data_IF_280328451183
#
_entry.id   IF_280328451183
#
_cell.length_a   1.000
_cell.length_b   1.000
_cell.length_c   1.000
_cell.angle_alpha   90.00
_cell.angle_beta   90.00
_cell.angle_gamma   90.00
#
_symmetry.space_group_name_H-M   'P 1'
#
loop_
_entity.id
_entity.type
_entity.pdbx_description
1 polymer ?
#
# COMPACT_ATOMS: atom_id res chain seq x y z
N UNK A 1 -15.05 -31.58 -5.31
CA UNK A 1 -13.28 -31.41 -4.96
C UNK A 1 -12.41 -31.30 -6.10
N UNK A 2 -12.98 -29.86 -6.44
CA UNK A 2 -12.21 -29.21 -7.81
C UNK A 2 -11.88 -28.18 -7.71
N UNK A 3 -11.41 -27.27 -6.86
CA UNK A 3 -11.70 -25.93 -6.40
C UNK A 3 -10.23 -25.28 -6.84
N UNK A 4 -9.17 -26.40 -6.43
CA UNK A 4 -7.75 -25.83 -6.49
C UNK A 4 -7.24 -25.80 -7.23
N UNK A 5 -7.40 -26.48 -9.10
CA UNK A 5 -6.98 -26.42 -9.92
C UNK A 5 -6.71 -24.85 -10.31
N UNK A 6 -7.60 -23.84 -10.19
CA UNK A 6 -7.61 -23.18 -10.85
C UNK A 6 -6.78 -21.87 -10.29
N UNK A 7 -6.50 -21.98 -9.04
CA UNK A 7 -5.76 -20.99 -8.39
C UNK A 7 -3.87 -21.50 -8.78
N UNK A 8 -4.03 -22.49 -9.68
CA UNK A 8 -2.41 -22.88 -9.93
C UNK A 8 -1.80 -22.34 -11.51
N UNK A 9 -2.95 -21.87 -12.11
CA UNK A 9 -3.14 -21.25 -13.50
C UNK A 9 -3.89 -20.07 -13.61
N UNK A 10 -3.57 -19.16 -12.48
CA UNK A 10 -3.37 -17.72 -12.66
C UNK A 10 -1.94 -17.07 -12.94
N UNK A 11 -2.24 -16.45 -14.41
CA UNK A 11 -0.88 -15.71 -14.78
C UNK A 11 -0.41 -15.29 -14.20
N UNK A 12 0.88 -14.92 -14.03
CA UNK A 12 2.05 -14.39 -13.22
C UNK A 12 1.54 -12.85 -12.35
N UNK A 13 0.71 -12.05 -13.75
CA UNK A 13 0.08 -10.72 -13.59
C UNK A 13 -0.94 -10.49 -12.97
N UNK A 14 -1.57 -11.26 -12.74
CA UNK A 14 -3.23 -11.41 -12.41
C UNK A 14 -2.97 -11.93 -10.94
N UNK A 15 -2.29 -13.08 -10.54
CA UNK A 15 -1.47 -12.76 -8.96
C UNK A 15 -0.77 -11.65 -7.93
N UNK A 16 -0.21 -10.68 -8.86
CA UNK A 16 0.50 -9.74 -8.55
C UNK A 16 -0.30 -8.71 -8.19
N UNK A 17 -1.16 -8.58 -9.24
CA UNK A 17 -2.73 -7.27 -8.50
C UNK A 17 -3.52 -7.68 -7.53
N UNK A 18 -3.75 -9.68 -7.34
CA UNK A 18 -4.66 -9.98 -6.38
C UNK A 18 -3.63 -9.35 -4.84
N UNK A 19 -2.46 -10.11 -5.29
CA UNK A 19 -1.76 -9.54 -3.71
C UNK A 19 -1.43 -8.15 -3.76
N UNK A 20 -1.76 -7.42 -4.31
CA UNK A 20 -1.05 -5.46 -4.27
C UNK A 20 -2.86 -5.31 -3.62
N UNK A 21 -3.96 -5.85 -3.99
CA UNK A 21 -4.82 -5.40 -3.57
C UNK A 21 -5.49 -5.66 -2.10
N UNK A 22 -4.98 -7.23 -2.41
CA UNK A 22 -4.84 -7.94 -0.70
C UNK A 22 -3.99 -6.63 0.45
N UNK A 23 -3.21 -6.76 -0.02
CA UNK A 23 -2.19 -6.10 0.41
C UNK A 23 -2.82 -4.05 1.27
N UNK A 24 -3.12 -3.53 -0.24
CA UNK A 24 -4.06 -2.83 -0.28
C UNK A 24 -5.39 -2.62 1.38
N UNK A 25 -5.79 -3.39 1.32
CA UNK A 25 -7.14 -3.28 1.88
C UNK A 25 -6.52 -4.09 3.05
N UNK A 26 -5.65 -4.62 3.22
CA UNK A 26 -5.18 -5.02 4.78
C UNK A 26 -4.64 -3.62 5.33
N UNK A 27 -3.96 -3.17 5.03
CA UNK A 27 -3.26 -1.56 4.86
C UNK A 27 -4.52 -0.23 5.53
N UNK A 28 -5.86 -0.90 4.71
CA UNK A 28 -6.58 -0.16 4.92
C UNK A 28 -7.72 -0.29 6.40
N UNK A 29 -8.08 -2.25 6.04
CA UNK A 29 -8.73 -2.62 7.47
C UNK A 29 -7.62 -2.15 8.82
N UNK A 30 -6.40 -2.15 8.77
CA UNK A 30 -5.69 -1.79 10.33
C UNK A 30 -6.02 -0.63 10.14
N UNK A 31 -5.77 0.55 9.13
CA UNK A 31 -5.16 1.95 9.56
C UNK A 31 -6.23 2.80 9.94
N UNK A 32 -7.76 2.69 8.97
CA UNK A 32 -8.90 3.42 9.53
C UNK A 32 -9.53 3.39 10.92
N UNK A 33 -9.85 1.93 11.35
CA UNK A 33 -10.01 1.95 12.97
C UNK A 33 -9.28 2.98 13.62
N UNK A 34 -8.32 2.72 13.74
CA UNK A 34 -7.01 3.14 14.50
C UNK A 34 -6.93 4.68 14.40
N UNK A 35 -7.42 5.20 12.80
CA UNK A 35 -7.17 6.77 13.04
C UNK A 35 -8.94 7.40 13.59
N UNK A 36 -9.93 7.00 13.23
CA UNK A 36 -10.95 6.74 14.00
C UNK A 36 -10.84 6.81 15.79
N UNK A 37 -10.27 6.11 16.44
CA UNK A 37 -10.11 6.07 17.65
C UNK A 37 -8.62 7.43 17.48
N UNK A 38 -7.95 7.67 17.15
CA UNK A 38 -7.06 8.69 17.50
C UNK A 38 -7.92 10.22 17.17
N UNK A 39 -8.55 10.11 16.06
CA UNK A 39 -9.89 11.48 15.89
C UNK A 39 -10.70 11.94 17.17
N UNK A 40 -11.31 10.59 17.53
CA UNK A 40 -12.17 10.93 18.39
C UNK A 40 -11.90 10.76 19.79
N UNK A 41 -10.51 10.71 20.46
CA UNK A 41 -9.91 10.88 21.50
C UNK A 41 -9.37 12.66 21.21
N UNK A 42 -8.80 12.76 19.96
CA UNK A 42 -8.33 14.53 19.91
C UNK A 42 -9.60 15.30 19.90
N UNK A 43 -10.78 14.53 19.53
CA UNK A 43 -12.50 15.68 19.21
C UNK A 43 -12.66 15.65 21.06
N UNK A 44 -12.55 14.26 21.93
CA UNK A 44 -12.63 14.48 23.30
C UNK A 44 -11.96 15.56 23.95
N UNK A 45 -10.70 15.47 23.99
CA UNK A 45 -9.64 16.15 24.24
C UNK A 45 -9.76 17.70 24.26
N UNK A 46 -10.00 18.24 22.64
CA UNK A 46 -10.68 19.62 22.26
C UNK A 46 -11.51 19.92 23.38
N UNK A 47 -13.18 18.98 22.81
CA UNK A 47 -14.00 19.58 24.05
C UNK A 47 -13.73 19.32 25.42
N UNK A 48 -13.00 18.65 26.59
CA UNK A 48 -13.03 18.90 27.58
C UNK A 48 -11.53 20.11 27.68
N UNK A 49 -10.98 20.27 26.47
CA UNK A 49 -10.39 21.87 26.59
C UNK A 49 -10.98 23.23 26.54
N UNK A 50 -12.19 22.99 26.02
CA UNK A 50 -12.74 24.40 25.88
C UNK A 50 -13.91 24.57 26.82
N UNK A 51 -13.65 23.30 27.85
CA UNK A 51 -14.25 23.90 29.15
C UNK A 51 -13.67 23.97 30.21
N UNK A 52 -11.90 24.03 30.58
CA UNK A 52 -10.97 24.21 31.46
C UNK A 52 -10.14 25.21 31.01
N UNK A 53 -10.67 26.24 30.06
CA UNK A 53 -9.97 27.85 29.86
C UNK A 53 -9.25 28.44 31.38
N UNK A 54 -10.09 28.32 32.17
CA UNK A 54 -9.79 28.98 33.32
C UNK A 54 -8.52 28.42 34.03
N UNK A 55 -7.69 27.23 33.75
CA UNK A 55 -6.85 26.91 34.18
C UNK A 55 -5.06 26.28 33.24
N UNK A 56 -5.47 27.61 32.29
CA UNK A 56 -4.34 27.55 30.81
C UNK A 56 -3.34 27.55 31.37
N UNK A 57 -2.16 28.16 32.38
CA UNK A 57 -0.78 27.78 32.81
C UNK A 57 -0.43 26.39 33.36
N UNK A 58 -1.10 26.27 34.26
CA UNK A 58 -0.91 24.48 34.61
C UNK A 58 -0.59 23.41 33.85
N UNK A 59 -1.58 23.66 32.92
CA UNK A 59 -2.16 22.33 32.05
C UNK A 59 -1.27 22.54 30.44
N UNK A 60 -0.36 23.51 30.79
CA UNK A 60 0.33 23.69 29.35
C UNK A 60 1.07 22.77 28.48
N UNK A 61 2.25 22.11 29.57
CA UNK A 61 3.11 21.47 29.41
C UNK A 61 2.49 20.17 29.45
N UNK A 62 1.27 19.27 30.09
CA UNK A 62 0.65 18.31 30.13
C UNK A 62 0.08 18.33 28.61
N UNK A 63 -0.34 19.42 28.04
CA UNK A 63 -1.26 19.41 26.85
C UNK A 63 -0.05 19.40 25.76
N UNK A 64 1.15 19.67 25.84
CA UNK A 64 1.84 20.42 24.68
C UNK A 64 3.08 18.83 24.87
N UNK A 65 2.64 17.86 25.57
CA UNK A 65 3.51 16.19 25.32
C UNK A 65 2.51 15.32 24.89
N UNK A 66 1.21 15.90 25.31
CA UNK A 66 -0.12 14.65 24.94
C UNK A 66 -0.40 14.88 23.10
N UNK A 67 -0.21 16.25 22.88
CA UNK A 67 -0.65 16.45 21.36
C UNK A 67 0.51 16.59 20.38
N UNK A 68 1.80 16.25 21.09
CA UNK A 68 3.20 16.16 20.04
C UNK A 68 3.36 14.41 19.94
N UNK A 69 2.63 14.05 20.31
CA UNK A 69 2.92 12.34 20.40
C UNK A 69 1.68 11.97 19.55
N UNK A 70 0.28 12.62 19.78
CA UNK A 70 -0.56 12.20 19.10
C UNK A 70 -0.69 12.74 17.30
N UNK A 71 -0.10 14.12 17.46
CA UNK A 71 -0.46 14.46 15.11
C UNK A 71 0.88 13.43 14.73
N UNK A 72 1.76 12.95 15.21
CA UNK A 72 2.76 12.13 14.42
C UNK A 72 2.24 10.28 14.49
N UNK A 73 1.36 10.28 15.33
CA UNK A 73 0.63 9.28 15.16
C UNK A 73 -0.56 9.39 14.05
N UNK A 74 -1.39 10.27 13.91
CA UNK A 74 -2.03 10.74 12.84
C UNK A 74 -1.60 10.78 12.28
N UNK A 75 -0.61 11.26 11.65
CA UNK A 75 -0.16 11.65 10.10
C UNK A 75 0.17 10.15 9.64
N UNK A 76 1.00 9.28 10.52
CA UNK A 76 1.17 8.14 10.14
C UNK A 76 -0.30 6.94 9.84
N UNK A 77 -0.88 7.38 10.44
CA UNK A 77 -2.36 6.84 10.04
C UNK A 77 -3.25 7.14 8.86
N UNK A 78 -2.40 8.25 8.69
CA UNK A 78 -3.48 8.63 7.50
C UNK A 78 -2.65 8.62 6.23
N UNK A 79 -1.17 8.64 6.39
CA UNK A 79 0.32 7.62 5.23
C UNK A 79 -0.58 6.22 4.70
N UNK A 80 -0.71 5.34 6.16
CA UNK A 80 -1.05 3.87 5.94
C UNK A 80 -2.27 3.78 5.06
N UNK A 81 -3.47 4.68 5.67
CA UNK A 81 -4.66 4.29 5.07
C UNK A 81 -4.86 4.85 3.23
N UNK A 82 -3.94 6.08 3.04
CA UNK A 82 -3.84 6.55 1.47
C UNK A 82 -2.79 5.84 1.21
N UNK A 83 -1.87 5.03 1.26
CA UNK A 83 -1.56 4.09 0.80
C UNK A 83 -2.02 3.16 0.44
N UNK A 84 -2.71 2.00 1.72
CA UNK A 84 -3.49 1.19 1.25
C UNK A 84 -4.38 1.45 0.17
N UNK A 85 -5.13 2.90 -0.14
CA UNK A 85 -5.73 3.37 -0.70
C UNK A 85 -5.56 3.18 -2.05
N UNK A 86 -4.37 3.25 -2.35
CA UNK A 86 -3.93 3.86 -3.53
C UNK A 86 -3.07 2.44 -4.05
N UNK A 87 -2.71 1.34 -3.34
CA UNK A 87 -2.84 0.10 -3.89
C UNK A 87 -4.06 -0.62 -4.25
N UNK A 88 -5.17 -0.26 -3.59
CA UNK A 88 -6.55 -0.88 -3.95
C UNK A 88 -6.94 -0.37 -5.48
N UNK A 89 -6.94 1.19 -5.44
CA UNK A 89 -7.14 1.48 -6.63
C UNK A 89 -6.41 1.28 -7.79
N UNK A 90 -6.02 0.69 -7.42
CA UNK A 90 -4.40 -0.51 -8.50
C UNK A 90 -3.58 0.95 -9.19
N UNK A 91 -2.94 1.09 -8.19
CA UNK A 91 -1.08 2.08 -8.74
C UNK A 91 -1.12 1.62 -10.27
N UNK A 92 -1.22 2.32 -11.15
CA UNK A 92 -1.35 2.24 -12.28
C UNK A 92 0.40 1.88 -12.87
N UNK A 93 0.67 2.88 -11.66
CA UNK A 93 2.49 2.99 -12.14
C UNK A 93 2.98 1.80 -12.06
N UNK A 94 2.60 1.01 -10.42
CA UNK A 94 3.27 -0.59 -10.23
C UNK A 94 2.85 -0.95 -11.34
N UNK A 95 1.70 -1.50 -11.69
CA UNK A 95 1.35 -2.24 -13.09
C UNK A 95 1.95 -1.94 -13.99
N UNK A 96 2.07 -0.50 -14.14
CA UNK A 96 3.06 -0.32 -15.54
C UNK A 96 4.69 -0.98 -15.21
N UNK A 97 5.14 -1.10 -14.03
CA UNK A 97 6.34 -1.33 -13.87
C UNK A 97 6.56 -2.66 -14.18
N UNK A 98 5.64 -3.00 -13.55
CA UNK A 98 5.82 -4.94 -13.58
C UNK A 98 5.19 -5.25 -14.92
N UNK A 99 4.31 -4.96 -16.03
CA UNK A 99 4.19 -5.07 -16.87
C UNK A 99 5.25 -4.75 -17.74
N UNK A 100 6.30 -3.60 -17.48
CA UNK A 100 7.33 -3.28 -18.40
C UNK A 100 9.16 -4.57 -17.97
N UNK A 101 8.85 -4.94 -16.76
CA UNK A 101 9.98 -6.06 -15.90
C UNK A 101 8.99 -7.24 -17.37
N UNK A 102 8.23 -7.77 -17.46
CA UNK A 102 7.75 -8.87 -18.08
C UNK A 102 7.58 -8.69 -19.21
N UNK A 103 7.84 -7.73 -20.03
CA UNK A 103 7.85 -7.93 -21.73
C UNK A 103 9.49 -7.48 -21.58
N UNK A 104 10.47 -7.49 -20.87
CA UNK A 104 11.64 -7.88 -20.96
C UNK A 104 12.58 -8.68 -20.59
N UNK A 105 11.34 -9.78 -20.46
CA UNK A 105 11.88 -11.03 -19.99
C UNK A 105 11.21 -12.21 -20.85
N UNK A 106 12.25 -13.58 -21.15
CA UNK A 106 11.92 -14.35 -21.99
C UNK A 106 11.21 -15.18 -21.04
N UNK A 107 9.88 -15.66 -21.73
CA UNK A 107 8.50 -16.12 -20.97
C UNK A 107 8.84 -17.66 -20.57
N UNK A 108 10.04 -18.24 -21.34
CA UNK A 108 10.04 -19.57 -20.89
C UNK A 108 11.27 -19.48 -20.36
N UNK A 109 12.47 -18.72 -19.94
CA UNK A 109 13.80 -19.23 -19.50
C UNK A 109 13.83 -18.25 -18.63
N UNK A 110 13.05 -16.75 -18.57
CA UNK A 110 13.44 -15.92 -17.80
C UNK A 110 14.43 -14.61 -17.73
N UNK A 111 15.06 -15.43 -18.95
CA UNK A 111 16.42 -14.04 -19.55
C UNK A 111 15.81 -12.80 -19.85
N UNK A 112 16.80 -11.76 -19.66
CA UNK A 112 16.43 -10.41 -19.50
C UNK A 112 17.20 -10.36 -20.91
N UNK A 113 15.35 -9.90 -21.98
CA UNK A 113 15.68 -9.32 -23.32
C UNK A 113 15.85 -7.63 -22.94
N UNK A 114 16.18 -6.91 -22.53
CA UNK A 114 15.63 -5.56 -22.33
C UNK A 114 16.89 -4.94 -23.24
N UNK A 115 18.28 -5.46 -23.44
CA UNK A 115 19.12 -5.64 -24.68
C UNK A 115 19.34 -5.80 -25.68
N UNK A 116 18.05 -7.10 -26.07
CA UNK A 116 17.84 -8.05 -27.35
C UNK A 116 16.77 -6.79 -28.51
N UNK A 117 16.93 -6.32 -29.43
CA UNK A 117 15.81 -6.22 -30.55
C UNK A 117 15.03 -6.88 -30.18
N UNK A 118 13.97 -6.07 -30.85
CA UNK A 118 12.35 -6.92 -31.31
C UNK A 118 12.43 -7.65 -32.30
N UNK A 119 12.02 -8.77 -31.96
CA UNK A 119 12.25 -9.96 -33.31
C UNK A 119 13.67 -10.91 -33.64
N UNK A 120 13.91 -10.92 -32.33
CA UNK A 120 15.33 -11.73 -31.97
C UNK A 120 14.93 -12.77 -31.11
N UNK A 121 15.35 -14.24 -31.51
CA UNK A 121 14.72 -15.37 -30.66
C UNK A 121 16.46 -15.07 -28.73
N UNK A 122 15.42 -15.67 -27.82
CA UNK A 122 16.11 -15.97 -26.57
C UNK A 122 17.54 -16.54 -26.81
N UNK A 123 18.71 -15.67 -26.39
CA UNK A 123 20.38 -16.24 -26.49
C UNK A 123 20.00 -18.06 -25.36
N UNK A 124 19.44 -18.03 -24.87
CA UNK A 124 19.29 -19.54 -23.45
C UNK A 124 18.85 -20.04 -24.30
N UNK A 125 17.33 -20.09 -25.03
CA UNK A 125 16.24 -21.00 -25.08
C UNK A 125 16.06 -20.75 -26.60
N UNK A 126 16.49 -20.30 -27.42
CA UNK A 126 16.21 -19.96 -28.44
C UNK A 126 14.57 -19.95 -28.58
N UNK A 127 13.69 -19.02 -27.90
CA UNK A 127 12.41 -18.68 -28.54
C UNK A 127 12.45 -17.56 -28.43
N UNK A 128 11.17 -17.22 -29.94
CA UNK A 128 11.16 -16.24 -30.34
C UNK A 128 10.74 -14.91 -29.36
N UNK A 129 10.36 -13.56 -29.41
CA UNK A 129 9.83 -12.50 -28.54
C UNK A 129 8.65 -12.35 -29.29
N UNK A 130 7.43 -12.93 -28.65
CA UNK A 130 6.52 -12.23 -28.94
C UNK A 130 5.95 -11.25 -28.95
#
# INVERSE_FOLDING_TARGET
MGGLGRFLDMRRHEFVTVVLRLLGLLCVMFGAPRLVLQVTALLQALHSLEWNLRLLPENFNWAQSNFGFSLGEILIGFLQVIFGLYLLLGGRWLRQQVARMERNRCFECGYDLSGIETGQRCPECGVERS
#
